data_IF_725033634105
#
_entry.id   IF_725033634105
#
_cell.length_a   1.000
_cell.length_b   1.000
_cell.length_c   1.000
_cell.angle_alpha   90.00
_cell.angle_beta   90.00
_cell.angle_gamma   90.00
#
_symmetry.space_group_name_H-M   'P 1'
#
loop_
_entity.id
_entity.type
_entity.pdbx_description
1 polymer ?
#
# COMPACT_ATOMS: atom_id res chain seq x y z
N UNK A 1 -9.76 4.22 -5.46
CA UNK A 1 -10.59 3.52 -5.29
C UNK A 1 -11.59 3.87 -6.36
N UNK A 2 -12.28 5.04 -5.43
CA UNK A 2 -13.21 5.41 -6.16
C UNK A 2 -13.64 6.87 -7.26
N UNK A 3 -12.33 7.13 -7.82
CA UNK A 3 -11.84 8.32 -8.62
C UNK A 3 -12.61 9.54 -7.88
N UNK A 4 -12.87 9.75 -6.57
CA UNK A 4 -14.07 10.92 -5.93
C UNK A 4 -13.07 12.24 -5.27
N UNK A 5 -12.81 13.14 -5.68
CA UNK A 5 -11.72 13.88 -5.11
C UNK A 5 -11.91 13.99 -3.39
N UNK A 6 -11.02 14.49 -3.05
CA UNK A 6 -11.20 14.51 -1.51
C UNK A 6 -11.92 15.78 -1.39
N UNK A 7 -12.65 16.00 -0.26
CA UNK A 7 -13.14 17.12 0.05
C UNK A 7 -12.19 17.78 1.84
N UNK A 8 -12.08 18.48 1.63
CA UNK A 8 -11.56 19.10 3.05
C UNK A 8 -12.15 18.25 4.48
N UNK A 9 -13.47 18.41 4.21
CA UNK A 9 -13.97 18.53 5.36
C UNK A 9 -14.79 17.31 5.52
N UNK A 10 -14.95 16.46 4.86
CA UNK A 10 -15.57 14.48 4.26
C UNK A 10 -14.42 14.16 4.10
N UNK A 11 -14.34 12.87 5.30
CA UNK A 11 -13.75 11.69 4.70
C UNK A 11 -14.95 10.69 4.45
N UNK A 12 -15.16 10.78 3.20
CA UNK A 12 -16.02 9.66 2.43
C UNK A 12 -15.76 8.75 2.60
N UNK A 13 -14.58 7.78 3.92
CA UNK A 13 -15.13 6.45 4.43
C UNK A 13 -15.67 6.08 5.59
N UNK A 14 -15.95 7.01 5.99
CA UNK A 14 -17.14 7.58 6.98
C UNK A 14 -18.57 7.52 6.48
N UNK A 15 -18.93 7.43 5.75
CA UNK A 15 -20.07 6.67 5.23
C UNK A 15 -20.30 5.82 3.59
N UNK A 16 -20.15 4.22 4.66
CA UNK A 16 -20.21 3.25 3.78
C UNK A 16 -21.14 3.11 2.35
N UNK A 17 -22.35 3.55 3.12
CA UNK A 17 -23.52 3.59 1.77
C UNK A 17 -23.15 4.66 0.49
N UNK A 18 -22.60 6.03 0.47
CA UNK A 18 -22.06 6.72 -0.28
C UNK A 18 -21.64 5.97 -0.99
N UNK A 19 -20.64 5.52 -0.30
CA UNK A 19 -19.05 4.95 -1.16
C UNK A 19 -19.77 3.68 -2.33
N UNK A 20 -20.73 2.58 -2.04
CA UNK A 20 -21.25 2.22 -2.65
C UNK A 20 -22.43 2.68 -3.80
N UNK A 21 -22.74 3.73 -3.75
CA UNK A 21 -23.02 4.34 -5.00
C UNK A 21 -22.40 5.10 -5.77
N UNK A 22 -20.83 5.05 -5.52
CA UNK A 22 -20.23 5.50 -6.72
C UNK A 22 -18.91 4.56 -7.53
N UNK A 23 -18.94 5.33 -8.19
CA UNK A 23 -17.72 3.86 -9.31
C UNK A 23 -16.50 3.54 -8.72
N UNK A 24 -16.10 2.43 -8.87
CA UNK A 24 -15.13 1.67 -8.10
C UNK A 24 -14.59 0.53 -8.70
N UNK A 25 -13.41 1.50 -9.09
CA UNK A 25 -12.59 0.74 -10.41
C UNK A 25 -11.82 -0.45 -10.02
N UNK A 26 -12.11 -1.33 -8.67
CA UNK A 26 -11.52 -3.05 -8.40
C UNK A 26 -12.98 -3.04 -8.58
N UNK A 27 -14.07 -2.83 -8.70
CA UNK A 27 -15.53 -3.41 -8.79
C UNK A 27 -15.85 -3.43 -10.86
N UNK A 28 -14.99 -2.48 -11.48
CA UNK A 28 -15.26 -2.40 -12.78
C UNK A 28 -14.17 -3.56 -13.81
N UNK A 29 -13.64 -3.60 -12.81
CA UNK A 29 -12.37 -5.03 -13.23
C UNK A 29 -12.96 -6.00 -12.92
N UNK A 30 -13.53 -6.53 -11.76
CA UNK A 30 -14.59 -7.39 -11.03
C UNK A 30 -15.47 -8.32 -12.74
N UNK A 31 -15.94 -6.55 -13.07
CA UNK A 31 -17.24 -7.02 -14.29
C UNK A 31 -16.11 -7.62 -15.37
N UNK A 32 -14.97 -6.95 -15.68
CA UNK A 32 -14.50 -7.38 -16.77
C UNK A 32 -13.41 -9.17 -16.46
N UNK A 33 -13.40 -9.39 -15.70
CA UNK A 33 -13.37 -10.95 -15.10
C UNK A 33 -12.09 -10.81 -14.08
N UNK A 34 -11.64 -9.74 -13.92
CA UNK A 34 -10.46 -9.55 -13.16
C UNK A 34 -10.75 -10.49 -11.75
N UNK A 35 -9.71 -11.62 -10.95
CA UNK A 35 -9.63 -11.39 -9.49
C UNK A 35 -9.29 -9.75 -8.80
N UNK A 36 -9.72 -9.76 -7.75
CA UNK A 36 -9.02 -8.30 -6.99
C UNK A 36 -9.14 -8.67 -5.62
N UNK A 37 -7.79 -8.08 -4.72
CA UNK A 37 -7.53 -8.16 -3.63
C UNK A 37 -6.71 -7.21 -2.85
N UNK A 38 -7.09 -7.16 -1.75
CA UNK A 38 -6.64 -5.65 -0.90
C UNK A 38 -5.78 -6.06 -0.10
N UNK A 39 -4.54 -5.57 0.13
CA UNK A 39 -3.45 -5.87 1.11
C UNK A 39 -2.90 -4.64 1.97
N UNK A 40 -3.34 -4.98 3.28
CA UNK A 40 -2.92 -3.82 4.34
C UNK A 40 -2.64 -4.80 5.48
N UNK A 41 -1.58 -4.91 5.45
CA UNK A 41 -0.71 -5.81 6.79
C UNK A 41 -0.89 -4.47 8.13
N UNK A 42 -2.08 -3.85 8.47
CA UNK A 42 -2.09 -3.66 9.97
C UNK A 42 -3.71 -3.64 10.46
N UNK A 43 -4.02 -2.87 10.94
CA UNK A 43 -5.18 -3.12 11.75
C UNK A 43 -6.99 -2.38 11.19
N UNK A 44 -6.99 -3.28 10.20
CA UNK A 44 -8.22 -2.89 9.07
C UNK A 44 -9.76 -2.42 9.67
N UNK A 45 -9.93 -2.57 11.31
CA UNK A 45 -10.90 -2.07 11.71
C UNK A 45 -10.62 -0.30 12.35
N UNK A 46 -9.74 0.21 11.78
CA UNK A 46 -9.26 1.66 11.90
C UNK A 46 -9.86 2.69 10.83
N UNK A 47 -10.62 3.61 11.25
CA UNK A 47 -10.83 4.46 10.37
C UNK A 47 -12.31 3.93 9.23
N UNK A 48 -13.04 2.63 9.55
CA UNK A 48 -13.89 2.32 8.91
C UNK A 48 -12.71 1.70 7.24
N UNK A 49 -12.28 1.61 7.68
CA UNK A 49 -11.34 1.28 6.41
C UNK A 49 -11.61 -0.35 5.79
N UNK A 50 -12.38 -1.27 6.68
CA UNK A 50 -13.05 -2.76 6.67
C UNK A 50 -13.57 -2.51 5.66
N UNK A 51 -14.91 -1.78 5.75
CA UNK A 51 -15.85 -1.26 5.07
C UNK A 51 -15.87 -0.82 3.48
N UNK A 52 -14.79 -0.32 3.54
CA UNK A 52 -14.16 0.56 2.04
C UNK A 52 -13.95 -0.81 1.35
N UNK A 53 -12.59 -1.50 2.16
CA UNK A 53 -11.94 -2.77 1.29
C UNK A 53 -13.30 -3.76 0.85
N UNK A 54 -14.01 -4.48 1.65
CA UNK A 54 -14.77 -5.30 1.56
C UNK A 54 -15.91 -5.23 0.77
N UNK A 55 -16.41 -3.76 0.46
CA UNK A 55 -17.33 -3.26 -0.33
C UNK A 55 -16.46 -3.23 -1.54
N UNK A 56 -14.94 -2.63 -1.99
CA UNK A 56 -14.38 -2.71 -2.86
C UNK A 56 -13.82 -3.86 -3.72
N UNK A 57 -13.02 -4.55 -3.32
CA UNK A 57 -12.57 -5.89 -3.56
C UNK A 57 -13.19 -7.16 -2.97
N UNK A 58 -13.08 -8.59 -3.25
CA UNK A 58 -13.15 -9.42 -3.84
C UNK A 58 -12.34 -10.32 -2.61
N UNK A 59 -11.30 -9.89 -2.34
CA UNK A 59 -10.77 -10.29 -0.88
C UNK A 59 -10.21 -9.58 -0.37
N UNK A 60 -9.47 -9.89 0.88
CA UNK A 60 -8.07 -8.62 1.85
C UNK A 60 -7.33 -9.58 2.26
N UNK A 61 -6.16 -9.32 2.65
CA UNK A 61 -5.16 -9.70 3.53
C UNK A 61 -4.86 -8.24 4.16
N UNK A 62 -5.13 -8.57 5.47
CA UNK A 62 -4.96 -7.54 6.68
C UNK A 62 -3.72 -8.24 8.19
N UNK A 63 -3.34 -7.61 9.06
CA UNK A 63 -2.72 -7.91 9.60
C UNK A 63 -3.14 -9.47 10.41
N UNK A 64 -4.18 -9.38 10.55
CA UNK A 64 -5.09 -10.93 11.25
C UNK A 64 -4.65 -12.30 10.44
N UNK A 65 -4.09 -12.24 8.91
CA UNK A 65 -3.53 -13.12 8.61
C UNK A 65 -2.13 -13.29 8.47
N UNK A 66 -1.24 -12.74 9.00
CA UNK A 66 0.30 -12.98 9.72
C UNK A 66 0.60 -13.75 11.05
N UNK A 67 1.15 -14.82 11.42
CA UNK A 67 1.44 -15.06 12.45
C UNK A 67 3.05 -15.32 12.49
N UNK A 68 3.68 -15.89 13.84
CA UNK A 68 5.14 -16.25 13.71
C UNK A 68 5.75 -15.11 14.11
N UNK A 69 6.92 -15.07 13.19
CA UNK A 69 8.35 -14.03 13.81
C UNK A 69 7.35 -12.53 12.66
N UNK A 70 6.39 -12.82 11.69
CA UNK A 70 6.01 -11.57 11.14
C UNK A 70 4.82 -10.75 12.53
N UNK A 71 4.43 -11.54 13.37
CA UNK A 71 3.52 -10.99 14.40
C UNK A 71 4.62 -10.32 15.44
N UNK A 72 5.33 -11.41 15.94
CA UNK A 72 6.38 -11.08 17.03
C UNK A 72 7.19 -9.82 16.68
N UNK A 73 7.46 -9.26 15.50
CA UNK A 73 8.23 -8.14 15.11
C UNK A 73 7.22 -6.86 14.82
N UNK A 74 6.03 -7.32 14.87
CA UNK A 74 5.14 -6.03 14.53
C UNK A 74 5.50 -4.89 14.80
N UNK A 75 5.25 -3.33 14.22
CA UNK A 75 5.31 -2.65 14.87
C UNK A 75 3.78 -1.86 15.09
N UNK A 76 3.74 -0.40 15.47
CA UNK A 76 2.63 -0.05 16.26
C UNK A 76 1.91 0.24 15.14
N UNK A 77 1.86 -0.28 14.13
CA UNK A 77 0.77 0.21 12.61
C UNK A 77 0.45 -1.06 12.07
N UNK A 78 0.86 -2.04 12.35
CA UNK A 78 0.74 -3.96 11.97
C UNK A 78 2.11 -4.39 11.43
N UNK A 79 2.14 -5.44 10.71
CA UNK A 79 3.52 -6.11 10.33
C UNK A 79 4.25 -5.47 9.03
N UNK A 80 5.52 -5.16 9.21
CA UNK A 80 6.21 -4.52 8.53
C UNK A 80 6.30 -5.21 6.82
N UNK A 81 6.73 -4.06 6.30
CA UNK A 81 6.25 -3.96 4.98
C UNK A 81 7.08 -5.66 3.79
N UNK A 82 8.22 -6.60 4.68
CA UNK A 82 9.05 -7.45 3.87
C UNK A 82 7.76 -8.43 4.37
N UNK A 83 7.19 -8.81 4.87
CA UNK A 83 6.24 -9.87 5.29
C UNK A 83 4.92 -9.88 4.01
N UNK A 84 4.19 -8.50 4.20
CA UNK A 84 3.49 -8.09 3.47
C UNK A 84 3.60 -8.14 1.67
N UNK A 85 4.85 -7.81 1.65
CA UNK A 85 5.15 -7.79 0.29
C UNK A 85 5.71 -9.32 -0.45
N UNK A 86 6.04 -10.25 0.94
CA UNK A 86 6.09 -11.93 0.44
C UNK A 86 5.15 -12.46 0.21
N UNK A 87 3.97 -11.97 0.91
CA UNK A 87 2.86 -12.50 1.35
C UNK A 87 1.97 -11.82 0.24
N UNK A 88 2.35 -11.08 -0.55
CA UNK A 88 2.08 -10.30 -1.72
C UNK A 88 2.62 -11.39 -3.30
N UNK A 89 3.63 -11.72 -2.76
CA UNK A 89 4.56 -12.36 -4.40
C UNK A 89 3.79 -13.73 -4.58
N UNK A 90 3.69 -14.31 -3.09
CA UNK A 90 3.32 -15.85 -2.88
C UNK A 90 1.63 -16.00 -3.63
N UNK A 91 1.00 -15.07 -3.40
CA UNK A 91 -0.16 -15.48 -3.46
C UNK A 91 -0.59 -14.64 -5.19
N UNK A 92 0.05 -13.89 -5.79
CA UNK A 92 0.49 -13.37 -7.04
C UNK A 92 0.54 -14.65 -7.48
N UNK A 93 1.71 -15.42 -7.35
CA UNK A 93 2.17 -16.67 -8.15
C UNK A 93 1.67 -17.64 -8.16
N UNK A 94 0.49 -17.28 -7.56
CA UNK A 94 -0.98 -18.58 -7.67
C UNK A 94 -2.39 -17.65 -7.96
N UNK A 95 -2.06 -16.60 -8.21
CA UNK A 95 -3.16 -16.08 -8.86
C UNK A 95 -4.04 -16.84 -10.55
N UNK A 96 -5.23 -16.76 -10.00
CA UNK A 96 -5.87 -17.18 -10.90
C UNK A 96 -6.12 -15.16 -12.29
N UNK A 97 -5.14 -15.89 -13.39
CA UNK A 97 -5.70 -14.41 -14.14
C UNK A 97 -6.95 -14.00 -14.88
N UNK A 98 -7.12 -13.09 -15.23
CA UNK A 98 -6.70 -11.81 -15.02
C UNK A 98 -6.90 -11.41 -13.70
N UNK A 99 -5.68 -10.76 -12.77
CA UNK A 99 -5.73 -10.11 -11.63
C UNK A 99 -5.53 -9.04 -11.75
N UNK A 100 -6.21 -7.67 -10.85
CA UNK A 100 -5.95 -6.86 -9.88
C UNK A 100 -5.95 -6.72 -8.45
N UNK A 101 -4.18 -6.70 -7.96
CA UNK A 101 -4.30 -6.69 -6.22
C UNK A 101 -3.29 -5.57 -5.68
N UNK A 102 -4.01 -4.83 -5.12
CA UNK A 102 -3.54 -3.54 -4.38
C UNK A 102 -3.15 -3.57 -2.64
N UNK A 103 -1.68 -3.45 -2.84
CA UNK A 103 -1.14 -2.83 -1.64
C UNK A 103 -0.73 -1.46 -1.17
N UNK A 104 -1.26 -1.33 0.07
CA UNK A 104 -0.76 -0.68 0.98
C UNK A 104 0.09 -0.57 2.06
N UNK A 105 1.17 -0.39 1.56
CA UNK A 105 2.21 -0.72 2.54
C UNK A 105 2.26 0.71 4.11
N UNK A 106 2.81 0.05 5.19
CA UNK A 106 2.81 1.02 6.34
C UNK A 106 4.10 1.02 7.36
N UNK A 107 5.49 0.41 7.20
CA UNK A 107 6.76 0.73 7.57
C UNK A 107 6.96 2.22 7.32
N UNK A 108 6.42 3.29 6.24
CA UNK A 108 6.90 4.42 6.16
C UNK A 108 6.17 5.64 7.07
N UNK A 109 4.99 4.92 7.79
CA UNK A 109 3.98 5.62 9.01
C UNK A 109 4.94 5.90 10.21
N UNK A 110 4.46 7.20 10.56
CA UNK A 110 5.11 7.43 12.00
C UNK A 110 4.86 5.82 13.21
N UNK A 111 5.83 5.45 13.73
CA UNK A 111 6.86 6.32 14.23
C UNK A 111 7.74 6.08 13.92
N UNK A 112 8.15 5.53 12.45
CA UNK A 112 9.38 5.66 11.86
C UNK A 112 10.44 4.04 12.22
N UNK A 113 9.92 3.51 12.95
CA UNK A 113 10.42 2.24 13.55
C UNK A 113 10.37 1.50 12.80
N UNK A 114 11.84 0.75 12.06
CA UNK A 114 11.56 -0.22 10.82
C UNK A 114 12.73 -0.99 11.04
N UNK A 115 13.00 -2.29 10.50
CA UNK A 115 13.81 -3.30 11.45
C UNK A 115 15.35 -3.21 10.18
N UNK A 116 16.26 -3.57 10.87
CA UNK A 116 17.85 -3.72 9.67
C UNK A 116 18.04 -2.44 10.76
N UNK A 117 19.73 -2.14 9.41
CA UNK A 117 20.24 -1.50 10.08
C UNK A 117 20.32 0.04 9.81
N UNK A 118 20.52 1.16 10.15
CA UNK A 118 20.45 2.68 9.92
C UNK A 118 21.01 2.92 8.63
N UNK A 119 20.62 3.46 7.60
CA UNK A 119 21.53 3.20 6.06
C UNK A 119 21.95 4.98 6.51
N UNK A 120 20.58 5.77 6.81
CA UNK A 120 20.78 7.17 6.70
C UNK A 120 21.24 7.56 8.52
N UNK A 121 22.28 7.76 8.63
CA UNK A 121 23.11 8.45 10.42
C UNK A 121 22.12 9.08 10.82
N UNK A 122 21.61 9.37 12.11
CA UNK A 122 20.68 10.41 12.53
C UNK A 122 19.71 9.92 13.55
N UNK A 123 19.14 10.77 14.56
CA UNK A 123 18.13 10.59 15.67
C UNK A 123 16.90 10.94 15.55
N UNK A 124 17.12 11.98 14.84
CA UNK A 124 16.29 13.03 14.90
C UNK A 124 14.75 12.65 13.69
N UNK A 125 13.42 13.42 13.82
CA UNK A 125 12.11 12.22 12.67
C UNK A 125 12.29 12.79 11.61
N UNK A 126 13.18 13.59 10.76
CA UNK A 126 13.59 13.58 9.40
C UNK A 126 14.66 12.31 8.66
N UNK A 127 15.74 11.91 9.69
CA UNK A 127 16.43 11.04 9.72
C UNK A 127 16.06 9.30 9.87
N UNK A 128 14.84 8.90 10.65
CA UNK A 128 14.31 8.05 11.07
C UNK A 128 12.87 7.86 10.00
N UNK A 129 12.57 9.26 9.22
CA UNK A 129 11.43 8.79 8.18
C UNK A 129 12.48 8.40 6.94
N UNK A 130 13.66 9.08 6.53
CA UNK A 130 14.18 8.93 5.49
C UNK A 130 14.89 7.39 5.23
N UNK A 131 15.12 6.60 6.81
CA UNK A 131 15.56 5.27 6.96
C UNK A 131 14.36 4.31 6.72
N UNK A 132 13.60 4.82 7.04
CA UNK A 132 11.84 4.06 6.81
C UNK A 132 11.41 4.24 5.48
N UNK A 133 11.69 5.13 4.21
CA UNK A 133 11.51 5.10 3.30
C UNK A 133 12.54 4.09 2.81
N UNK A 134 13.68 4.60 2.73
CA UNK A 134 14.77 3.33 2.59
C UNK A 134 14.21 1.88 2.55
N UNK A 135 13.83 1.80 3.90
CA UNK A 135 13.60 0.53 4.48
C UNK A 135 12.40 -0.16 3.38
N UNK A 136 11.02 0.80 3.05
CA UNK A 136 10.03 0.40 1.86
C UNK A 136 10.49 0.42 0.68
N UNK A 137 11.46 0.93 0.16
CA UNK A 137 12.06 1.34 -1.28
C UNK A 137 12.78 -0.45 -1.46
N UNK A 138 13.31 -0.81 0.04
CA UNK A 138 14.04 -1.93 -0.13
C UNK A 138 13.01 -3.12 -0.22
N UNK A 139 12.15 -3.12 0.17
CA UNK A 139 11.20 -4.38 0.31
C UNK A 139 10.34 -4.41 -0.82
N UNK A 140 9.91 -2.93 -1.85
CA UNK A 140 9.40 -3.08 -2.77
C UNK A 140 10.98 -3.88 -4.07
N UNK A 141 11.66 -3.40 -3.96
CA UNK A 141 12.98 -3.24 -5.13
C UNK A 141 13.07 -4.99 -4.79
N UNK A 142 13.09 -5.80 -3.05
CA UNK A 142 12.94 -7.08 -3.43
C UNK A 142 11.83 -7.81 -4.36
N UNK A 143 10.65 -7.47 -3.92
CA UNK A 143 9.30 -8.22 -4.44
C UNK A 143 9.57 -8.21 -5.81
N UNK A 144 10.20 -6.76 -6.77
CA UNK A 144 9.90 -6.43 -8.25
C UNK A 144 11.18 -7.56 -8.72
N UNK A 145 12.21 -7.75 -8.06
CA UNK A 145 13.12 -8.49 -8.30
C UNK A 145 12.80 -10.05 -8.45
N UNK A 146 11.77 -10.62 -7.46
CA UNK A 146 11.50 -11.75 -7.04
C UNK A 146 10.28 -12.20 -8.37
N UNK A 147 9.61 -10.72 -8.82
CA UNK A 147 8.92 -11.11 -9.97
C UNK A 147 9.15 -11.12 -11.09
N UNK A 148 10.27 -10.70 -11.32
CA UNK A 148 11.36 -10.52 -12.50
C UNK A 148 12.10 -11.96 -12.53
N UNK A 149 12.55 -13.01 -11.53
CA UNK A 149 13.20 -14.06 -11.65
C UNK A 149 11.71 -15.21 -11.73
N UNK A 150 10.47 -14.84 -11.79
CA UNK A 150 9.72 -15.76 -11.77
C UNK A 150 8.99 -15.73 -13.01
N UNK A 151 8.79 -14.54 -13.80
CA UNK A 151 8.54 -14.41 -15.11
C UNK A 151 6.68 -13.56 -14.86
N UNK A 152 6.86 -13.22 -13.36
CA UNK A 152 5.66 -12.16 -12.88
C UNK A 152 5.74 -11.10 -13.53
N UNK A 153 6.28 -10.50 -13.82
CA UNK A 153 6.86 -9.42 -14.11
C UNK A 153 6.45 -8.95 -15.56
N UNK A 154 6.84 -10.50 -17.11
CA UNK A 154 6.11 -10.13 -18.51
C UNK A 154 5.31 -9.89 -18.46
N UNK A 155 4.20 -10.38 -17.45
CA UNK A 155 2.78 -9.72 -17.94
C UNK A 155 1.86 -8.93 -17.34
N UNK A 156 2.77 -8.11 -16.34
CA UNK A 156 2.15 -7.60 -15.32
C UNK A 156 2.41 -5.98 -15.25
N UNK A 157 1.80 -5.10 -15.26
CA UNK A 157 1.94 -3.86 -15.04
C UNK A 157 1.68 -3.62 -13.42
N UNK A 158 2.99 -2.60 -13.23
CA UNK A 158 3.02 -2.28 -11.80
C UNK A 158 2.93 -0.92 -11.91
N UNK A 159 1.98 -0.35 -10.84
CA UNK A 159 1.88 0.90 -10.62
C UNK A 159 2.10 1.42 -9.17
N UNK A 160 3.00 2.03 -8.95
CA UNK A 160 3.67 2.54 -7.27
C UNK A 160 3.07 4.60 -7.43
N UNK A 161 2.41 4.43 -6.06
CA UNK A 161 2.07 5.73 -6.03
C UNK A 161 2.08 5.72 -4.81
N UNK A 162 2.16 6.92 -3.83
CA UNK A 162 2.22 7.35 -2.48
C UNK A 162 0.68 7.75 -1.84
N UNK A 163 -0.07 7.83 -1.03
CA UNK A 163 -1.27 8.09 -0.94
C UNK A 163 -1.56 9.80 -0.75
N UNK A 164 -0.24 10.45 0.15
CA UNK A 164 -0.08 11.63 0.32
C UNK A 164 1.38 12.08 -0.20
N UNK A 165 1.01 13.31 0.28
CA UNK A 165 2.40 13.79 0.51
C UNK A 165 3.22 13.87 1.78
N UNK A 166 4.78 14.08 1.98
CA UNK A 166 5.26 14.27 3.18
C UNK A 166 5.92 16.09 3.36
N UNK A 167 5.36 15.91 4.94
CA UNK A 167 5.68 17.24 6.19
C UNK A 167 7.42 17.08 6.30
N UNK A 168 7.84 15.86 6.73
CA UNK A 168 8.72 15.47 7.31
C UNK A 168 10.28 15.91 6.80
N UNK A 169 10.58 15.93 5.61
CA UNK A 169 11.66 16.78 4.21
C UNK A 169 11.98 18.09 4.51
N UNK A 170 10.86 19.01 4.30
CA UNK A 170 10.31 20.02 3.80
C UNK A 170 9.24 20.43 4.04
N UNK A 171 9.22 21.36 4.86
CA UNK A 171 7.93 22.58 5.12
C UNK A 171 7.37 22.98 3.87
N UNK A 172 6.34 22.39 3.35
CA UNK A 172 5.35 22.89 2.80
C UNK A 172 4.32 23.27 3.26
N UNK A 173 3.95 24.63 2.64
CA UNK A 173 2.55 25.33 2.46
C UNK A 173 1.07 24.12 2.78
N UNK A 174 0.67 23.62 2.92
CA UNK A 174 -0.74 22.63 3.01
C UNK A 174 -1.59 23.35 1.94
N UNK A 175 -1.34 24.75 1.66
CA UNK A 175 -2.22 25.16 0.90
C UNK A 175 -2.11 25.18 -0.33
N UNK A 176 -0.91 25.25 -1.16
CA UNK A 176 -0.46 24.78 -2.15
C UNK A 176 -0.24 23.73 -3.22
N UNK A 177 -0.69 23.66 -4.62
CA UNK A 177 -0.15 22.19 -4.91
C UNK A 177 1.08 21.51 -4.59
N UNK A 178 2.20 21.76 -4.56
CA UNK A 178 3.29 21.38 -3.88
C UNK A 178 3.19 20.20 -2.40
N UNK A 179 2.42 20.52 -1.86
CA UNK A 179 2.27 19.89 -0.97
C UNK A 179 1.16 18.37 -1.14
N UNK A 180 0.71 18.45 -2.31
CA UNK A 180 0.13 17.38 -2.92
C UNK A 180 0.61 16.74 -4.17
N UNK A 181 2.02 16.83 -4.18
CA UNK A 181 3.18 16.00 -5.18
C UNK A 181 3.14 14.79 -4.96
N UNK A 182 2.91 13.38 -5.63
CA UNK A 182 2.67 12.60 -5.40
C UNK A 182 3.80 11.39 -6.13
N UNK A 183 5.16 11.09 -5.87
CA UNK A 183 5.28 9.93 -7.05
C UNK A 183 4.09 9.11 -7.92
N UNK A 184 4.44 8.89 -8.97
CA UNK A 184 3.56 7.32 -9.64
C UNK A 184 4.83 7.25 -10.74
N UNK A 185 4.71 5.81 -10.43
CA UNK A 185 5.82 5.26 -11.52
C UNK A 185 4.74 4.33 -12.14
N UNK A 186 4.62 3.79 -13.89
CA UNK A 186 4.43 2.39 -14.48
C UNK A 186 5.56 2.11 -14.61
N UNK A 187 5.60 0.63 -14.54
CA UNK A 187 6.79 -0.46 -14.75
C UNK A 187 6.12 -1.59 -14.88
N UNK A 188 6.37 -2.48 -15.77
CA UNK A 188 6.27 -4.15 -15.69
C UNK A 188 6.39 -4.53 -17.58
N UNK A 189 6.41 -5.72 -17.90
CA UNK A 189 6.54 -6.21 -18.88
C UNK A 189 4.91 -6.47 -19.71
N UNK A 190 4.06 -5.59 -19.03
CA UNK A 190 2.82 -5.08 -19.77
C UNK A 190 2.39 -3.96 -20.19
N UNK A 191 3.59 -2.99 -20.21
CA UNK A 191 3.41 -1.52 -20.62
C UNK A 191 3.67 -1.23 -22.32
#
# INVERSE_FOLDING_TARGET
ISAVPSHPAVAMIKYPNKIMERPRFPKDLEEAGYSTRYYYAGDIHFGSFRSLVTMSFQGMVTEDDFSGEAMANRFKWGVHDQYMFERLYEDIAKARQPFMYMAFNMSSHEPFNVPGEVAIPGDDTEHKFLNAIHYSDACIGEFIRKCKASGIWDNTLFILMADHGTRHIRHVDPSTPAAYHIPLILSGGAL
#
